data_IF_715424280853
#
_entry.id   IF_715424280853
#
_cell.length_a   1.000
_cell.length_b   1.000
_cell.length_c   1.000
_cell.angle_alpha   90.00
_cell.angle_beta   90.00
_cell.angle_gamma   90.00
#
_symmetry.space_group_name_H-M   'P 1'
#
loop_
_entity.id
_entity.type
_entity.pdbx_description
1 polymer ?
#
# COMPACT_ATOMS: atom_id res chain seq x y z
N UNK A 1 10.81 27.21 -32.05
CA UNK A 1 10.86 26.62 -30.51
C UNK A 1 10.52 25.47 -30.40
N UNK A 2 11.89 24.98 -30.11
CA UNK A 2 11.43 22.91 -30.22
C UNK A 2 10.98 22.71 -28.74
N UNK A 3 9.56 22.62 -28.81
CA UNK A 3 9.02 22.43 -27.17
C UNK A 3 9.72 21.18 -26.16
N UNK A 4 10.96 21.36 -25.33
CA UNK A 4 11.03 20.43 -24.48
C UNK A 4 10.51 20.92 -23.47
N UNK A 5 9.39 20.39 -22.70
CA UNK A 5 9.02 20.08 -21.52
C UNK A 5 8.01 18.40 -21.23
N UNK A 6 8.91 17.46 -21.83
CA UNK A 6 8.36 15.77 -21.08
C UNK A 6 9.29 15.42 -20.01
N UNK A 7 10.17 16.78 -19.16
CA UNK A 7 11.09 15.85 -18.33
C UNK A 7 10.02 16.16 -16.82
N UNK A 8 9.40 17.86 -16.46
CA UNK A 8 8.66 17.75 -15.31
C UNK A 8 7.72 16.79 -15.29
N UNK A 9 6.64 16.70 -16.35
CA UNK A 9 5.96 15.68 -15.59
C UNK A 9 6.10 14.13 -15.44
N UNK A 10 7.32 13.83 -16.03
CA UNK A 10 7.66 12.24 -15.53
C UNK A 10 8.51 12.26 -14.25
N UNK A 11 8.89 13.53 -13.65
CA UNK A 11 9.81 13.84 -12.50
C UNK A 11 8.63 13.79 -11.59
N UNK A 12 7.45 14.24 -11.80
CA UNK A 12 6.20 14.21 -10.99
C UNK A 12 5.61 12.81 -10.83
N UNK A 13 5.09 12.23 -11.62
CA UNK A 13 4.72 11.04 -11.57
C UNK A 13 5.30 9.85 -11.23
N UNK A 14 6.73 9.94 -10.85
CA UNK A 14 7.93 9.17 -10.09
C UNK A 14 7.21 9.57 -8.90
N UNK A 15 7.25 10.75 -8.35
CA UNK A 15 6.67 11.05 -6.57
C UNK A 15 5.75 11.00 -6.55
N UNK A 16 4.74 11.22 -7.35
CA UNK A 16 3.39 10.35 -7.11
C UNK A 16 3.39 9.34 -7.29
N UNK A 17 4.14 8.27 -7.34
CA UNK A 17 4.24 6.33 -7.42
C UNK A 17 4.40 6.16 -6.57
N UNK A 18 5.77 7.02 -5.83
CA UNK A 18 6.64 6.30 -4.71
C UNK A 18 5.18 7.04 -3.38
N UNK A 19 4.58 8.02 -3.72
CA UNK A 19 3.79 9.01 -2.69
C UNK A 19 2.77 7.78 -2.59
N UNK A 20 2.15 7.31 -3.46
CA UNK A 20 0.83 6.32 -3.46
C UNK A 20 1.36 4.92 -2.82
N UNK A 21 2.70 4.01 -3.17
CA UNK A 21 3.13 3.28 -2.68
C UNK A 21 3.41 3.21 -1.05
N UNK A 22 4.26 4.61 -0.92
CA UNK A 22 4.21 4.71 0.87
C UNK A 22 2.96 4.82 1.68
N UNK A 23 1.75 5.86 1.02
CA UNK A 23 0.60 6.06 1.83
C UNK A 23 -0.26 4.50 1.62
N UNK A 24 -0.25 3.74 0.77
CA UNK A 24 -1.07 2.29 0.16
C UNK A 24 -0.17 1.42 1.92
N UNK A 25 1.49 1.17 1.91
CA UNK A 25 2.56 0.83 3.16
C UNK A 25 1.62 1.04 4.16
N UNK A 26 1.45 2.47 4.54
CA UNK A 26 0.95 3.00 5.96
C UNK A 26 -0.56 2.80 5.62
N UNK A 27 -1.24 2.50 4.95
CA UNK A 27 -2.91 2.36 4.67
C UNK A 27 -3.28 0.92 5.18
N UNK A 28 -2.17 -0.35 4.40
CA UNK A 28 -2.54 -1.69 4.50
C UNK A 28 -1.78 -1.96 6.08
N UNK A 29 -1.05 -1.11 6.87
CA UNK A 29 -0.67 -1.46 8.08
C UNK A 29 -1.48 -0.77 8.92
N UNK A 30 -2.01 0.22 8.85
CA UNK A 30 -3.14 0.58 9.62
C UNK A 30 -4.44 -0.28 9.63
N UNK A 31 -4.85 -0.65 8.68
CA UNK A 31 -5.93 -1.05 8.62
C UNK A 31 -5.82 -2.50 8.92
N UNK A 32 -4.72 -3.35 8.86
CA UNK A 32 -4.72 -4.78 9.71
C UNK A 32 -4.43 -4.28 11.13
N UNK A 33 -3.66 -3.80 11.57
CA UNK A 33 -3.75 -3.37 13.07
C UNK A 33 -5.04 -2.47 13.71
N UNK A 34 -5.92 -1.94 12.96
CA UNK A 34 -7.32 -1.33 13.32
C UNK A 34 -8.26 -2.46 13.28
N UNK A 35 -8.20 -3.13 12.69
CA UNK A 35 -8.95 -4.94 12.78
C UNK A 35 -8.14 -6.21 14.03
N UNK A 36 -6.88 -6.22 13.50
CA UNK A 36 -6.09 -6.83 14.67
C UNK A 36 -6.56 -6.59 16.17
N UNK A 37 -6.72 -4.98 16.35
CA UNK A 37 -7.06 -4.41 17.80
C UNK A 37 -8.70 -4.76 17.86
N UNK A 38 -9.30 -4.57 16.72
CA UNK A 38 -10.83 -4.63 17.28
C UNK A 38 -11.51 -5.72 17.60
N UNK A 39 -10.92 -7.02 16.91
CA UNK A 39 -11.11 -8.33 16.54
C UNK A 39 -10.40 -8.82 18.12
N UNK A 40 -8.93 -8.57 18.53
CA UNK A 40 -8.86 -8.72 19.73
C UNK A 40 -9.48 -7.88 20.97
N UNK A 41 -9.59 -6.55 21.02
CA UNK A 41 -10.89 -6.51 21.66
C UNK A 41 -12.09 -6.87 22.19
N UNK A 42 -12.93 -7.86 20.98
CA UNK A 42 -14.32 -8.44 20.71
C UNK A 42 -13.70 -9.84 21.63
N UNK A 43 -12.43 -10.22 22.20
CA UNK A 43 -12.26 -11.69 22.66
C UNK A 43 -12.11 -12.79 21.76
N UNK A 44 -12.84 -12.59 20.97
CA UNK A 44 -12.79 -13.73 19.93
C UNK A 44 -12.15 -13.87 18.71
N UNK A 45 -11.39 -14.36 18.55
CA UNK A 45 -10.27 -14.40 17.48
C UNK A 45 -11.45 -15.33 16.52
N UNK A 46 -12.55 -14.62 15.55
CA UNK A 46 -13.06 -15.33 14.79
C UNK A 46 -12.40 -16.25 13.77
N UNK A 47 -12.60 -17.42 13.09
CA UNK A 47 -11.80 -17.71 12.09
C UNK A 47 -12.02 -16.97 11.12
N UNK A 48 -12.94 -16.22 10.83
CA UNK A 48 -13.39 -15.09 9.94
C UNK A 48 -12.36 -13.99 9.95
N UNK A 49 -11.97 -13.54 10.86
CA UNK A 49 -11.12 -12.26 11.23
C UNK A 49 -9.71 -12.96 10.76
N UNK A 50 -9.66 -14.22 10.94
CA UNK A 50 -7.87 -14.27 10.73
C UNK A 50 -7.31 -15.00 8.93
N UNK A 51 -8.41 -15.43 8.44
CA UNK A 51 -8.85 -15.39 7.12
C UNK A 51 -8.79 -13.66 6.16
N UNK A 52 -9.39 -12.91 7.32
CA UNK A 52 -9.23 -11.83 6.36
C UNK A 52 -7.91 -11.01 6.85
N UNK A 53 -7.56 -11.03 8.10
CA UNK A 53 -5.94 -10.50 8.25
C UNK A 53 -5.16 -10.96 7.14
N UNK A 54 -5.13 -12.47 6.79
CA UNK A 54 -4.35 -13.32 6.24
C UNK A 54 -4.50 -12.72 4.79
N UNK A 55 -5.35 -12.55 4.25
CA UNK A 55 -6.10 -12.02 3.01
C UNK A 55 -5.45 -10.47 2.86
N UNK A 56 -5.83 -9.90 3.94
CA UNK A 56 -4.84 -8.39 3.80
C UNK A 56 -3.51 -8.44 4.15
N UNK A 57 -2.81 -8.92 4.58
CA UNK A 57 -1.52 -9.33 4.71
C UNK A 57 -1.11 -9.96 3.08
N UNK A 58 -1.97 -10.64 2.57
CA UNK A 58 -1.34 -11.20 1.50
C UNK A 58 -1.44 -10.24 -0.04
N UNK A 59 -2.36 -9.33 0.33
CA UNK A 59 -2.51 -8.26 -0.86
C UNK A 59 -1.25 -6.79 -0.27
N UNK A 60 -1.22 -7.23 0.67
CA UNK A 60 -0.20 -6.22 1.09
C UNK A 60 1.47 -6.43 0.93
N UNK A 61 1.38 -7.89 1.11
CA UNK A 61 2.61 -8.33 0.37
C UNK A 61 2.92 -7.86 -1.08
N UNK A 62 1.57 -8.62 -2.07
CA UNK A 62 1.21 -7.73 -3.03
C UNK A 62 1.87 -6.78 -3.25
N UNK A 63 1.58 -5.97 -2.61
CA UNK A 63 1.49 -4.05 -2.55
C UNK A 63 2.63 -3.58 -2.51
N UNK A 64 3.93 -4.55 -1.90
CA UNK A 64 5.25 -4.47 -1.48
C UNK A 64 5.79 -4.66 -2.97
N UNK A 65 5.49 -5.15 -3.41
CA UNK A 65 5.91 -6.11 -4.75
C UNK A 65 6.07 -5.25 -5.78
N UNK A 66 4.23 -4.45 -5.70
CA UNK A 66 4.17 -3.47 -6.44
C UNK A 66 4.90 -2.22 -6.29
N UNK A 67 5.88 -1.88 -5.93
CA UNK A 67 7.00 -0.95 -5.80
C UNK A 67 7.25 -0.19 -6.99
N UNK A 68 7.21 0.94 -7.71
CA UNK A 68 7.67 1.56 -8.29
C UNK A 68 9.03 1.22 -8.64
N UNK A 69 9.34 0.49 -9.54
CA UNK A 69 10.81 0.62 -9.64
C UNK A 69 11.64 1.60 -10.57
N UNK A 70 12.08 2.47 -10.15
CA UNK A 70 12.33 3.32 -11.59
C UNK A 70 12.87 2.84 -12.53
N UNK A 71 12.98 2.57 -13.79
CA UNK A 71 13.20 2.49 -15.20
C UNK A 71 14.14 3.38 -15.27
N UNK A 72 15.57 2.91 -14.70
CA UNK A 72 16.88 3.25 -15.25
C UNK A 72 17.45 3.31 -16.40
#
# INVERSE_FOLDING_TARGET
MKDQKPSDSKDVLGYLKNGIWLFGLSSWLFGITDRSIASFADGYLSALDLTQLFTAATFFVAWIFLKPVPRG
#
